data_IF_308736691398
#
_entry.id   IF_308736691398
#
_cell.length_a   1.000
_cell.length_b   1.000
_cell.length_c   1.000
_cell.angle_alpha   90.00
_cell.angle_beta   90.00
_cell.angle_gamma   90.00
#
_symmetry.space_group_name_H-M   'P 1'
#
loop_
_entity.id
_entity.type
_entity.pdbx_description
1 polymer ?
#
# COMPACT_ATOMS: atom_id res chain seq x y z
N UNK A 1 -1.58 24.68 8.85
CA UNK A 1 -0.57 23.70 9.37
C UNK A 1 -0.59 22.42 8.96
N UNK A 2 0.60 21.99 8.92
CA UNK A 2 0.51 20.44 8.41
C UNK A 2 0.78 19.56 9.48
N UNK A 3 0.37 18.28 9.69
CA UNK A 3 0.19 17.43 11.05
C UNK A 3 0.97 16.48 10.54
N UNK A 4 1.93 15.41 10.93
CA UNK A 4 1.92 13.67 10.24
C UNK A 4 1.47 13.16 11.17
N UNK A 5 1.45 11.80 10.41
CA UNK A 5 0.66 10.91 11.79
C UNK A 5 1.52 9.53 11.39
N UNK A 6 1.94 9.10 12.64
CA UNK A 6 2.14 7.26 12.90
C UNK A 6 1.36 6.52 13.79
N UNK A 7 2.11 5.34 14.11
CA UNK A 7 1.26 4.50 14.83
C UNK A 7 -0.01 4.04 14.67
N UNK A 8 -0.40 3.66 13.08
CA UNK A 8 -2.07 3.70 13.00
C UNK A 8 -2.36 2.60 12.89
N UNK A 9 -3.73 2.85 13.43
CA UNK A 9 -4.48 1.32 13.96
C UNK A 9 -5.61 1.39 13.52
N UNK A 10 -5.94 0.18 12.96
CA UNK A 10 -7.32 0.33 12.90
C UNK A 10 -8.07 -1.02 13.76
N UNK A 11 -9.24 -0.62 14.51
CA UNK A 11 -10.78 -1.27 14.80
C UNK A 11 -11.39 -1.19 14.33
N UNK A 12 -11.64 -2.81 14.15
CA UNK A 12 -12.51 -3.22 13.01
C UNK A 12 -12.74 -4.96 13.37
N UNK A 13 -13.81 -5.29 12.96
CA UNK A 13 -14.34 -6.55 13.46
C UNK A 13 -13.25 -7.50 12.87
N UNK A 14 -12.83 -8.33 13.10
CA UNK A 14 -12.13 -9.62 12.57
C UNK A 14 -10.89 -9.05 11.28
N UNK A 15 -10.40 -7.90 11.30
CA UNK A 15 -8.95 -7.42 10.83
C UNK A 15 -9.75 -6.98 8.76
N UNK A 16 -11.17 -7.19 8.56
CA UNK A 16 -11.55 -6.97 7.66
C UNK A 16 -11.97 -6.01 7.44
N UNK A 17 -11.95 -5.76 5.88
CA UNK A 17 -12.47 -4.20 5.27
C UNK A 17 -13.99 -4.08 5.78
N UNK A 18 -14.52 -3.17 6.70
CA UNK A 18 -15.54 -3.16 6.80
C UNK A 18 -16.97 -3.13 5.34
N UNK A 19 -17.85 -3.70 5.75
CA UNK A 19 -18.80 -4.26 4.97
C UNK A 19 -20.01 -2.81 5.15
N UNK A 20 -20.97 -3.23 4.16
CA UNK A 20 -22.56 -2.18 4.49
C UNK A 20 -22.62 -1.42 5.86
N UNK A 21 -22.75 -0.84 6.13
CA UNK A 21 -23.24 -0.41 7.13
C UNK A 21 -22.28 -0.57 8.20
N UNK A 22 -21.13 -1.23 8.61
CA UNK A 22 -20.08 -1.53 9.52
C UNK A 22 -19.19 0.01 9.92
N UNK A 23 -19.22 -0.41 10.88
CA UNK A 23 -18.61 0.85 11.63
C UNK A 23 -17.30 0.30 11.82
N UNK A 24 -16.58 1.25 11.97
CA UNK A 24 -14.73 0.85 12.05
C UNK A 24 -14.38 2.05 12.27
N UNK A 25 -12.77 2.24 13.47
CA UNK A 25 -12.25 3.06 13.90
C UNK A 25 -10.90 3.37 13.43
N UNK A 26 -10.13 4.77 12.97
CA UNK A 26 -9.09 4.37 12.75
C UNK A 26 -7.96 5.59 13.87
N UNK A 27 -6.97 5.49 14.64
CA UNK A 27 -6.51 5.88 15.52
C UNK A 27 -5.26 5.98 15.64
N UNK A 28 -4.05 7.03 15.94
CA UNK A 28 -2.81 6.84 15.61
C UNK A 28 -2.37 8.24 16.22
N UNK A 29 -1.30 8.60 16.75
CA UNK A 29 -0.72 9.75 16.99
C UNK A 29 -0.31 10.78 15.83
N UNK A 30 -0.54 12.16 16.13
CA UNK A 30 0.00 13.34 16.00
C UNK A 30 0.76 13.42 15.66
N UNK A 31 1.92 14.16 14.62
CA UNK A 31 3.71 14.79 15.28
C UNK A 31 3.61 15.88 14.38
N UNK A 32 4.23 16.67 14.53
CA UNK A 32 5.01 17.84 14.24
C UNK A 32 6.10 18.10 13.13
N UNK A 33 6.41 18.60 11.92
CA UNK A 33 7.47 18.47 11.28
C UNK A 33 9.01 17.92 11.60
N UNK A 34 9.27 17.92 13.42
CA UNK A 34 10.27 17.26 13.78
C UNK A 34 9.99 15.71 14.35
N UNK A 35 9.11 15.51 14.12
CA UNK A 35 8.44 13.97 14.60
C UNK A 35 7.90 14.00 15.90
N UNK A 36 8.13 15.25 16.90
CA UNK A 36 7.53 15.26 18.24
C UNK A 36 6.01 15.54 18.13
N UNK A 37 5.66 14.37 19.29
CA UNK A 37 4.18 14.07 19.19
C UNK A 37 3.62 15.33 19.78
N UNK A 38 2.25 15.76 18.93
CA UNK A 38 1.67 17.28 19.24
C UNK A 38 0.31 16.99 19.37
N UNK A 39 -0.24 15.22 19.19
CA UNK A 39 -1.40 15.14 20.13
C UNK A 39 -2.16 13.75 19.08
N UNK A 40 -3.53 13.52 19.51
CA UNK A 40 -3.82 12.13 18.93
C UNK A 40 -4.83 12.68 17.90
N UNK A 41 -4.71 11.47 16.82
CA UNK A 41 -6.03 11.30 15.97
C UNK A 41 -6.68 10.23 16.78
N UNK A 42 -8.52 10.49 16.15
CA UNK A 42 -9.30 9.35 16.43
C UNK A 42 -10.08 9.74 15.15
N UNK A 43 -10.46 8.21 14.44
CA UNK A 43 -11.93 8.77 13.42
C UNK A 43 -12.62 7.59 13.80
N UNK A 44 -13.89 7.76 13.61
CA UNK A 44 -14.95 7.33 13.33
C UNK A 44 -15.85 6.99 11.88
N UNK A 45 -15.95 5.96 11.25
CA UNK A 45 -15.90 5.47 9.94
C UNK A 45 -17.23 4.63 9.82
N UNK A 46 -17.85 5.03 8.85
CA UNK A 46 -19.15 4.43 8.20
C UNK A 46 -19.39 3.79 6.87
N UNK A 47 -19.76 2.66 6.57
CA UNK A 47 -19.37 2.25 5.20
C UNK A 47 -20.80 2.76 4.65
N UNK A 48 -20.43 3.86 3.45
CA UNK A 48 -21.50 4.19 2.86
C UNK A 48 -21.90 3.45 1.73
N UNK A 49 -23.33 3.66 1.74
CA UNK A 49 -24.12 2.10 0.02
C UNK A 49 -23.95 3.09 -0.97
N UNK A 50 -22.56 2.57 -1.77
CA UNK A 50 -22.48 3.23 -3.11
C UNK A 50 -22.89 2.01 -4.36
N UNK A 51 -23.84 2.13 -4.78
CA UNK A 51 -24.00 1.09 -6.02
C UNK A 51 -23.32 1.34 -7.26
N UNK A 52 -22.40 1.53 -7.14
CA UNK A 52 -20.38 2.23 -7.74
C UNK A 52 -19.80 1.38 -7.23
N UNK A 53 -19.26 0.11 -7.76
CA UNK A 53 -18.43 -0.80 -6.84
C UNK A 53 -17.25 0.11 -6.44
N UNK A 54 -17.01 -0.73 -4.93
CA UNK A 54 -15.97 0.39 -4.23
C UNK A 54 -14.51 0.23 -4.61
N UNK A 55 -14.19 0.69 -5.98
CA UNK A 55 -12.85 0.69 -6.24
C UNK A 55 -12.13 1.30 -5.49
N UNK A 56 -10.52 1.14 -5.24
CA UNK A 56 -9.71 1.43 -4.06
C UNK A 56 -9.34 2.70 -4.55
N UNK A 57 -10.28 3.69 -4.93
CA UNK A 57 -10.09 4.91 -5.32
C UNK A 57 -11.88 6.25 -5.35
N UNK A 58 -12.62 4.93 -4.84
CA UNK A 58 -14.22 5.32 -4.79
C UNK A 58 -14.71 6.00 -3.20
N UNK A 59 -15.90 6.45 -2.87
CA UNK A 59 -16.03 6.93 -1.87
C UNK A 59 -16.89 5.56 -1.20
N UNK A 60 -16.03 5.06 0.28
CA UNK A 60 -16.38 3.64 0.72
C UNK A 60 -17.17 4.34 2.11
N UNK A 61 -16.83 5.39 2.79
CA UNK A 61 -17.09 5.56 4.07
C UNK A 61 -17.18 7.26 4.40
N UNK A 62 -18.20 7.55 4.90
CA UNK A 62 -19.15 8.52 6.18
C UNK A 62 -17.95 8.62 7.34
N UNK A 63 -16.82 9.49 6.94
CA UNK A 63 -16.12 9.52 8.27
C UNK A 63 -16.07 10.97 8.81
N UNK A 64 -16.02 10.79 10.37
CA UNK A 64 -15.92 11.91 11.21
C UNK A 64 -14.00 11.63 12.23
N UNK A 65 -13.63 12.64 11.58
CA UNK A 65 -12.02 12.98 12.40
C UNK A 65 -11.93 13.93 13.47
N UNK A 66 -11.20 13.23 14.81
CA UNK A 66 -10.95 14.00 16.02
C UNK A 66 -9.59 14.65 15.57
N UNK A 67 -9.60 15.61 15.65
CA UNK A 67 -7.99 15.70 16.12
C UNK A 67 -7.60 16.24 17.64
N UNK A 68 -7.20 15.40 18.31
CA UNK A 68 -7.16 15.93 19.80
C UNK A 68 -5.46 16.53 19.89
N UNK A 69 -5.69 17.81 20.47
CA UNK A 69 -4.15 18.95 19.80
C UNK A 69 -3.97 19.64 21.51
N UNK A 70 -2.52 19.69 21.64
CA UNK A 70 -2.82 20.58 23.35
C UNK A 70 -3.32 21.94 23.03
N UNK A 71 -4.23 22.00 24.02
CA UNK A 71 -5.40 23.45 24.33
C UNK A 71 -6.64 23.10 23.38
N UNK A 72 -7.58 21.98 23.25
CA UNK A 72 -8.50 21.56 22.90
C UNK A 72 -8.41 20.65 21.12
N UNK A 73 -9.81 20.55 20.62
CA UNK A 73 -10.08 19.55 19.76
C UNK A 73 -10.50 20.42 18.31
N UNK A 74 -10.13 19.94 17.34
CA UNK A 74 -10.83 19.95 16.32
C UNK A 74 -11.67 18.86 15.32
N UNK A 75 -12.76 19.21 15.15
CA UNK A 75 -14.10 17.82 14.74
C UNK A 75 -13.56 18.43 12.72
N UNK A 76 -13.40 17.03 12.37
CA UNK A 76 -13.64 17.09 10.66
C UNK A 76 -14.68 16.10 10.13
N UNK A 77 -15.30 16.21 9.19
CA UNK A 77 -16.44 15.33 8.45
C UNK A 77 -16.17 15.52 7.26
N UNK A 78 -16.27 14.54 6.31
CA UNK A 78 -15.82 14.15 4.89
C UNK A 78 -16.64 12.72 4.60
N UNK A 79 -15.95 12.51 3.30
CA UNK A 79 -16.52 10.89 3.05
C UNK A 79 -15.26 10.52 2.73
N UNK A 80 -14.94 9.46 2.67
CA UNK A 80 -13.41 9.06 2.84
C UNK A 80 -13.27 8.07 1.15
N UNK A 81 -12.46 7.70 0.70
CA UNK A 81 -12.04 7.09 -0.37
C UNK A 81 -10.89 7.23 -1.40
N UNK A 82 -9.72 6.17 -1.69
CA UNK A 82 -8.59 7.20 -2.28
C UNK A 82 -7.52 7.58 -1.32
N UNK A 83 -5.84 7.34 -1.83
CA UNK A 83 -5.32 7.99 -1.14
C UNK A 83 -4.55 9.15 -0.39
N UNK A 84 -6.12 10.37 -0.99
CA UNK A 84 -5.75 12.15 -0.69
C UNK A 84 -7.58 12.09 -0.79
N UNK A 85 -7.56 13.08 0.43
CA UNK A 85 -9.39 13.02 0.75
C UNK A 85 -9.63 14.50 1.43
N UNK A 86 -10.43 15.57 1.39
CA UNK A 86 -10.85 16.39 1.52
C UNK A 86 -12.14 16.27 2.92
N UNK A 87 -11.77 16.94 4.06
CA UNK A 87 -12.64 17.31 5.07
C UNK A 87 -13.05 18.78 5.23
N UNK A 88 -14.34 18.90 5.50
CA UNK A 88 -14.45 20.14 6.06
C UNK A 88 -14.34 20.41 7.73
N UNK A 89 -13.82 21.31 8.47
CA UNK A 89 -13.76 21.28 9.88
C UNK A 89 -15.21 21.95 10.04
N UNK A 90 -15.86 21.29 10.81
CA UNK A 90 -17.04 21.38 11.17
C UNK A 90 -16.99 22.69 12.50
N UNK A 91 -16.18 22.17 13.70
CA UNK A 91 -15.80 22.83 14.71
C UNK A 91 -14.79 22.80 15.35
N UNK A 92 -14.38 22.99 16.83
CA UNK A 92 -13.14 22.68 17.68
C UNK A 92 -13.90 23.11 19.07
N UNK A 93 -13.08 23.27 20.16
CA UNK A 93 -12.93 23.15 21.48
C UNK A 93 -11.88 24.11 22.19
N UNK A 94 -11.76 24.38 22.86
CA UNK A 94 -10.36 25.15 23.90
C UNK A 94 -10.10 26.37 22.98
N UNK A 95 -8.68 26.30 22.71
CA UNK A 95 -8.20 27.43 21.81
C UNK A 95 -8.73 27.35 19.98
N UNK A 96 -9.03 26.02 19.86
CA UNK A 96 -9.79 25.92 18.08
C UNK A 96 -11.18 26.31 18.42
N UNK A 97 -11.96 26.74 19.27
CA UNK A 97 -13.06 27.05 19.26
C UNK A 97 -14.21 28.40 18.11
N UNK A 98 -14.22 27.26 17.23
CA UNK A 98 -15.04 28.48 15.99
C UNK A 98 -14.27 28.10 14.74
N UNK A 99 -13.00 27.21 15.05
CA UNK A 99 -12.36 26.68 13.63
C UNK A 99 -13.34 26.28 12.51
N UNK A 100 -13.34 26.86 11.68
CA UNK A 100 -13.58 26.20 10.47
C UNK A 100 -12.72 26.27 9.22
N UNK A 101 -13.12 25.72 7.91
CA UNK A 101 -12.11 25.54 6.90
C UNK A 101 -12.48 24.42 6.06
N UNK A 102 -10.72 23.32 5.46
CA UNK A 102 -11.11 21.95 5.42
C UNK A 102 -9.94 22.03 5.52
N UNK A 103 -9.65 20.53 5.18
CA UNK A 103 -8.01 20.24 5.33
C UNK A 103 -7.82 18.73 4.06
N UNK A 104 -6.62 18.29 4.14
CA UNK A 104 -6.47 17.17 3.31
C UNK A 104 -5.60 16.32 4.24
N UNK A 105 -6.72 15.01 4.13
CA UNK A 105 -5.84 13.99 4.41
C UNK A 105 -5.23 13.41 3.64
N UNK A 106 -3.74 13.07 3.73
CA UNK A 106 -3.27 12.03 2.64
C UNK A 106 -2.19 10.90 3.63
N UNK A 107 -3.03 9.67 2.68
CA UNK A 107 -2.45 8.65 2.97
C UNK A 107 -0.78 8.36 2.48
N UNK A 108 0.33 8.82 2.66
CA UNK A 108 1.72 8.20 1.88
C UNK A 108 2.00 7.35 2.13
N UNK A 109 2.00 6.40 0.94
CA UNK A 109 2.59 4.83 0.97
C UNK A 109 4.58 5.13 0.95
N UNK A 110 5.20 4.48 0.96
CA UNK A 110 6.35 4.64 0.51
C UNK A 110 6.50 5.49 -0.33
N UNK A 111 7.39 6.72 -0.23
CA UNK A 111 7.52 7.82 -1.71
C UNK A 111 8.84 7.28 -1.98
N UNK A 112 9.81 6.44 -3.28
CA UNK A 112 10.75 6.54 -3.88
C UNK A 112 11.44 8.38 -4.58
N UNK A 113 11.87 8.58 -5.80
CA UNK A 113 12.23 9.25 -6.32
C UNK A 113 12.05 9.41 -8.08
N UNK A 114 11.02 8.40 -8.57
CA UNK A 114 11.02 8.11 -9.84
C UNK A 114 10.40 9.90 -10.40
N UNK A 115 11.06 10.33 -11.36
CA UNK A 115 10.51 11.43 -12.04
C UNK A 115 9.48 11.31 -13.53
N UNK A 116 9.61 9.99 -13.42
CA UNK A 116 8.55 9.18 -14.45
C UNK A 116 7.30 10.05 -14.57
N UNK A 117 6.61 10.01 -15.32
CA UNK A 117 5.05 10.50 -15.03
C UNK A 117 3.84 9.53 -14.79
N UNK A 118 3.90 8.26 -15.14
CA UNK A 118 2.92 7.43 -14.87
C UNK A 118 3.47 6.27 -13.65
N UNK A 119 4.90 6.57 -13.35
CA UNK A 119 5.46 5.82 -11.93
C UNK A 119 6.13 6.85 -10.72
N UNK A 120 5.11 8.46 -11.10
CA UNK A 120 5.78 9.16 -9.93
C UNK A 120 5.80 8.91 -8.95
N UNK A 121 6.92 9.18 -7.85
CA UNK A 121 7.15 9.76 -6.43
C UNK A 121 7.38 8.05 -6.17
N UNK A 122 7.56 6.49 -6.97
CA UNK A 122 7.56 4.98 -7.21
C UNK A 122 9.10 5.22 -7.05
N UNK A 123 9.39 3.74 -5.78
CA UNK A 123 10.85 3.54 -6.07
C UNK A 123 11.15 2.70 -7.37
N UNK A 124 12.52 3.11 -7.78
CA UNK A 124 12.81 2.67 -9.20
C UNK A 124 13.32 1.32 -8.90
N UNK A 125 13.13 0.45 -9.29
CA UNK A 125 13.55 -1.14 -8.84
C UNK A 125 14.76 -1.45 -10.27
N UNK A 126 16.29 -1.38 -9.57
CA UNK A 126 17.37 -2.27 -10.78
C UNK A 126 16.54 -3.77 -10.85
N UNK A 127 16.56 -4.40 -9.81
CA UNK A 127 16.35 -5.91 -10.07
C UNK A 127 15.66 -6.27 -9.15
N UNK A 128 15.05 -7.61 -9.80
CA UNK A 128 14.06 -8.06 -8.92
C UNK A 128 13.98 -9.92 -9.25
N UNK A 129 13.84 -10.76 -8.19
CA UNK A 129 13.66 -11.96 -8.50
C UNK A 129 12.79 -12.52 -7.42
N UNK A 130 12.03 -13.86 -7.60
CA UNK A 130 10.85 -14.05 -6.94
C UNK A 130 10.47 -15.94 -7.48
N UNK A 131 10.39 -16.74 -6.90
CA UNK A 131 9.98 -18.04 -7.16
C UNK A 131 8.61 -18.79 -6.35
N UNK A 132 8.00 -19.80 -7.40
CA UNK A 132 7.30 -20.92 -6.25
C UNK A 132 7.38 -22.19 -7.13
N UNK A 133 7.64 -22.89 -5.52
CA UNK A 133 8.43 -24.47 -5.83
C UNK A 133 7.01 -25.11 -6.18
N UNK A 134 6.61 -26.19 -6.41
CA UNK A 134 6.11 -27.28 -6.25
C UNK A 134 6.50 -28.68 -5.61
N UNK A 135 6.65 -28.80 -4.21
CA UNK A 135 6.91 -30.27 -3.67
C UNK A 135 6.21 -31.70 -4.18
N UNK A 136 4.80 -31.93 -4.99
CA UNK A 136 4.38 -32.61 -5.28
C UNK A 136 5.42 -33.61 -6.09
N UNK A 137 4.87 -34.82 -5.87
CA UNK A 137 5.74 -35.54 -6.44
C UNK A 137 4.62 -36.73 -7.53
N UNK A 138 4.94 -37.82 -8.90
CA UNK A 138 4.61 -38.28 -9.92
C UNK A 138 5.16 -39.47 -9.75
N UNK A 139 6.51 -39.33 -8.68
CA UNK A 139 6.77 -41.09 -8.46
C UNK A 139 6.36 -42.03 -8.23
N UNK A 140 5.18 -42.08 -7.40
CA UNK A 140 4.52 -43.00 -6.58
C UNK A 140 2.66 -42.81 -7.26
N UNK A 141 2.27 -44.10 -7.84
CA UNK A 141 0.72 -44.02 -8.43
C UNK A 141 -0.05 -44.46 -7.17
N UNK A 142 -1.09 -43.81 -7.55
CA UNK A 142 -2.33 -43.63 -6.52
C UNK A 142 -3.12 -42.52 -6.04
N UNK A 143 -2.62 -41.58 -6.34
CA UNK A 143 -3.53 -40.50 -6.13
C UNK A 143 -2.97 -39.45 -4.59
N UNK A 144 -1.56 -39.89 -4.34
CA UNK A 144 -1.42 -39.48 -2.98
C UNK A 144 0.15 -38.37 -3.41
N UNK A 145 -0.04 -38.07 -4.82
CA UNK A 145 1.49 -36.73 -4.33
C UNK A 145 1.30 -35.43 -4.06
N UNK A 146 0.14 -35.42 -3.42
CA UNK A 146 -0.30 -33.78 -3.46
C UNK A 146 0.33 -32.76 -2.21
N UNK A 147 1.48 -32.33 -2.90
CA UNK A 147 2.61 -30.96 -2.16
C UNK A 147 1.83 -29.79 -2.50
N UNK A 148 2.13 -29.04 -1.66
CA UNK A 148 1.66 -27.60 -1.86
C UNK A 148 2.61 -27.10 -2.07
N UNK A 149 2.32 -25.75 -2.80
CA UNK A 149 3.24 -24.85 -3.73
C UNK A 149 4.07 -23.91 -2.09
N UNK A 150 5.41 -23.92 -2.25
CA UNK A 150 5.99 -22.85 -1.58
C UNK A 150 6.28 -21.57 -2.23
N UNK A 151 5.90 -20.53 -1.93
CA UNK A 151 5.90 -19.11 -2.45
C UNK A 151 7.17 -18.84 -1.83
N UNK A 152 8.32 -18.23 -2.41
CA UNK A 152 9.64 -17.39 -1.60
C UNK A 152 9.64 -15.90 -1.92
N UNK A 153 9.91 -15.07 -1.23
CA UNK A 153 9.81 -13.71 -1.12
C UNK A 153 10.54 -13.34 -2.02
N UNK A 154 9.45 -12.19 -2.64
CA UNK A 154 10.42 -11.15 -3.31
C UNK A 154 11.91 -10.66 -3.11
N UNK A 155 12.72 -10.95 -3.54
CA UNK A 155 13.55 -9.60 -3.37
C UNK A 155 13.92 -9.00 -4.41
N UNK A 156 14.42 -7.06 -4.12
CA UNK A 156 14.58 -5.90 -5.11
C UNK A 156 16.18 -5.68 -4.65
N UNK A 157 16.01 -5.18 -5.58
CA UNK A 157 17.61 -3.90 -5.64
C UNK A 157 16.91 -2.71 -5.99
N UNK A 158 17.10 -1.97 -5.48
CA UNK A 158 17.20 -0.41 -5.84
C UNK A 158 18.39 0.88 -5.24
N UNK A 159 18.62 2.05 -5.91
CA UNK A 159 19.42 2.87 -5.36
C UNK A 159 18.46 3.30 -3.93
N UNK A 160 19.76 3.93 -2.99
CA UNK A 160 19.47 4.60 -1.80
C UNK A 160 18.72 5.49 -2.48
N UNK A 161 17.23 6.03 -2.01
CA UNK A 161 16.63 6.95 -2.09
C UNK A 161 15.82 7.41 -0.82
N UNK A 162 14.67 8.35 -1.10
CA UNK A 162 13.79 8.62 0.25
C UNK A 162 12.84 7.67 0.86
N UNK A 163 12.86 6.11 0.18
CA UNK A 163 12.22 5.01 0.15
C UNK A 163 13.05 4.35 1.48
N UNK A 164 14.44 4.21 1.47
CA UNK A 164 15.41 3.40 2.44
C UNK A 164 14.96 3.73 3.89
N UNK A 165 15.08 4.61 4.48
CA UNK A 165 14.35 4.90 5.88
C UNK A 165 13.13 4.08 6.05
N UNK A 166 12.77 4.47 5.15
CA UNK A 166 10.95 4.03 4.97
C UNK A 166 10.98 2.08 5.49
N UNK A 167 11.61 1.65 4.15
CA UNK A 167 11.75 0.08 4.27
C UNK A 167 11.92 -0.16 5.13
N UNK A 168 13.28 0.43 5.72
CA UNK A 168 14.10 0.09 6.89
C UNK A 168 13.62 -0.17 8.18
N UNK A 169 12.31 0.97 8.35
CA UNK A 169 11.76 0.94 9.37
C UNK A 169 10.87 0.14 9.42
N UNK A 170 10.11 0.06 8.34
CA UNK A 170 8.42 -1.40 8.58
C UNK A 170 9.47 -2.69 8.52
N UNK A 171 10.55 -2.80 8.04
CA UNK A 171 11.13 -4.15 8.47
C UNK A 171 11.60 -4.45 9.86
N UNK A 172 11.74 -3.13 10.09
CA UNK A 172 12.37 -3.76 11.94
C UNK A 172 11.38 -3.28 12.76
N UNK A 173 10.30 -2.79 12.40
CA UNK A 173 8.53 -2.72 13.07
C UNK A 173 7.48 -3.76 12.68
N UNK A 174 8.03 -4.67 11.67
CA UNK A 174 7.07 -5.34 10.97
C UNK A 174 5.51 -5.00 10.75
N UNK A 175 5.70 -3.58 10.69
CA UNK A 175 4.29 -3.34 10.06
C UNK A 175 4.24 -3.76 8.76
N UNK A 176 2.63 -4.01 8.07
CA UNK A 176 2.72 -4.70 7.17
C UNK A 176 2.32 -3.57 6.22
N UNK A 177 2.51 -3.36 4.87
CA UNK A 177 1.90 -2.39 3.93
C UNK A 177 0.92 -3.25 3.04
N UNK A 178 -0.22 -2.49 3.16
CA UNK A 178 -1.25 -3.62 2.29
C UNK A 178 -1.51 -3.95 1.15
N UNK A 179 -0.91 -2.74 -0.10
CA UNK A 179 -0.46 -3.30 -1.18
C UNK A 179 1.29 -3.21 -2.06
N UNK A 180 1.17 -3.56 -2.38
CA UNK A 180 2.71 -3.32 -3.19
C UNK A 180 2.54 -3.93 -4.52
N UNK A 181 3.23 -3.08 -5.58
CA UNK A 181 2.91 -3.05 -7.36
C UNK A 181 4.13 -3.06 -7.66
N UNK A 182 4.51 -4.17 -8.32
CA UNK A 182 5.49 -4.06 -9.08
C UNK A 182 5.24 -3.80 -10.63
N UNK A 183 5.67 -2.81 -11.35
CA UNK A 183 5.22 -2.94 -12.34
C UNK A 183 6.73 -2.77 -13.46
N UNK A 184 6.81 -3.59 -14.66
CA UNK A 184 7.59 -3.87 -15.60
C UNK A 184 7.02 -2.79 -16.89
N UNK A 185 8.06 -2.53 -17.52
CA UNK A 185 7.73 -1.67 -19.01
C UNK A 185 8.62 -2.12 -19.89
N UNK A 186 8.57 -2.05 -20.87
CA UNK A 186 9.56 -2.02 -22.33
C UNK A 186 10.37 -1.10 -22.25
N UNK A 187 11.68 -0.80 -22.54
CA UNK A 187 12.34 0.70 -23.69
C UNK A 187 11.90 0.77 -24.36
N UNK A 188 11.30 2.32 -25.35
CA UNK A 188 11.11 2.72 -26.54
C UNK A 188 10.90 4.12 -26.60
N UNK A 189 11.37 5.29 -27.53
CA UNK A 189 11.46 6.52 -27.86
C UNK A 189 9.82 6.94 -27.66
N UNK A 190 9.46 6.43 -28.85
CA UNK A 190 8.04 6.52 -28.85
C UNK A 190 6.66 6.28 -28.20
N UNK A 191 7.23 5.36 -27.50
CA UNK A 191 6.13 4.15 -26.64
C UNK A 191 6.03 4.96 -25.17
N UNK A 192 5.20 5.39 -24.73
CA UNK A 192 5.13 5.93 -23.34
C UNK A 192 4.51 4.59 -22.31
N UNK A 193 5.49 4.17 -21.98
CA UNK A 193 5.46 3.32 -20.38
C UNK A 193 4.03 2.05 -21.08
N UNK A 194 4.25 1.14 -21.34
CA UNK A 194 3.24 -0.12 -21.23
C UNK A 194 3.72 -0.81 -20.39
N UNK A 195 3.36 -0.60 -19.53
CA UNK A 195 3.16 -2.19 -18.17
C UNK A 195 2.58 -3.97 -18.92
N UNK A 196 3.68 -4.43 -19.29
CA UNK A 196 3.31 -5.45 -19.63
C UNK A 196 3.62 -6.79 -18.58
N UNK A 197 4.05 -6.31 -17.90
CA UNK A 197 4.07 -7.56 -16.99
C UNK A 197 3.91 -6.92 -15.39
N UNK A 198 3.03 -6.78 -15.13
CA UNK A 198 2.22 -6.44 -13.01
C UNK A 198 2.41 -7.49 -11.83
N UNK A 199 2.71 -7.39 -11.17
CA UNK A 199 2.74 -8.11 -9.65
C UNK A 199 2.20 -7.19 -8.63
N UNK A 200 0.73 -7.58 -8.09
CA UNK A 200 0.11 -7.19 -7.01
C UNK A 200 -0.11 -7.79 -5.88
N UNK A 201 1.41 -7.28 -4.60
CA UNK A 201 1.11 -8.22 -3.80
C UNK A 201 -0.06 -7.63 -2.78
N UNK A 202 -0.47 -8.61 -2.20
CA UNK A 202 -1.25 -7.85 -0.64
C UNK A 202 -0.94 -8.32 0.61
N UNK A 203 -1.28 -7.13 1.40
CA UNK A 203 -1.03 -7.92 3.20
C UNK A 203 0.72 -7.95 3.08
N UNK A 204 1.32 -6.73 3.10
CA UNK A 204 3.00 -7.68 2.42
C UNK A 204 4.07 -6.85 3.85
N UNK A 205 4.50 -7.96 4.34
CA UNK A 205 5.65 -7.56 4.73
C UNK A 205 7.32 -7.35 4.47
N UNK A 206 7.94 -5.94 4.56
CA UNK A 206 9.45 -6.35 4.45
C UNK A 206 10.25 -7.29 5.70
N UNK A 207 10.05 -8.47 4.68
CA UNK A 207 11.01 -9.15 5.52
C UNK A 207 12.72 -9.66 5.66
N UNK A 208 13.18 -8.57 4.73
CA UNK A 208 14.42 -7.98 5.20
C UNK A 208 15.13 -6.76 4.31
N UNK A 209 15.99 -6.28 4.72
CA UNK A 209 16.47 -4.64 4.24
C UNK A 209 18.18 -4.66 4.25
N UNK A 210 18.58 -4.44 3.24
CA UNK A 210 19.87 -4.68 3.39
C UNK A 210 20.62 -3.34 2.67
N UNK A 211 21.47 -2.62 3.61
CA UNK A 211 22.21 -1.51 2.31
C UNK A 211 23.75 -1.56 1.62
N UNK A 212 24.10 -1.60 1.18
CA UNK A 212 25.26 -1.87 0.94
C UNK A 212 26.07 -0.92 -0.14
N UNK A 213 27.64 -0.48 0.30
CA UNK A 213 28.42 1.05 -0.72
C UNK A 213 29.38 0.14 -1.36
N UNK A 214 29.44 0.61 -2.95
CA UNK A 214 30.41 -0.20 -3.45
C UNK A 214 30.76 0.44 -4.92
N UNK A 215 29.16 1.50 -5.11
CA UNK A 215 29.58 2.07 -6.45
C UNK A 215 29.34 3.44 -6.09
N UNK A 216 29.20 4.75 -7.16
CA UNK A 216 28.61 5.91 -6.44
C UNK A 216 28.03 6.35 -6.00
N UNK A 217 26.34 5.71 -6.06
CA UNK A 217 25.20 5.92 -5.36
C UNK A 217 25.40 4.21 -4.53
N UNK A 218 25.13 3.93 -3.22
CA UNK A 218 24.80 2.91 -2.65
C UNK A 218 23.61 1.93 -2.92
N UNK A 219 23.51 1.06 -2.71
CA UNK A 219 22.29 -0.06 -3.18
C UNK A 219 21.26 -0.30 -1.92
N UNK A 220 20.32 -0.19 -1.84
CA UNK A 220 19.86 -1.21 -1.05
C UNK A 220 18.79 -2.59 -1.88
N UNK A 221 18.88 -3.54 -0.85
CA UNK A 221 18.47 -4.77 -1.16
C UNK A 221 17.43 -4.90 0.11
N UNK A 222 16.11 -5.29 -0.56
CA UNK A 222 15.06 -6.08 0.60
C UNK A 222 14.01 -6.96 -0.07
N UNK A 223 13.56 -7.88 0.65
CA UNK A 223 12.73 -8.68 0.52
C UNK A 223 11.18 -8.36 1.05
N UNK A 224 10.27 -8.83 0.32
CA UNK A 224 9.34 -8.68 0.59
C UNK A 224 8.13 -9.77 0.78
N UNK A 225 7.51 -10.46 2.01
CA UNK A 225 7.20 -11.27 1.93
C UNK A 225 4.88 -10.75 1.73
N UNK A 226 3.91 -11.48 1.73
CA UNK A 226 3.15 -11.84 1.17
C UNK A 226 1.76 -12.29 1.28
N UNK A 227 0.82 -12.40 1.91
CA UNK A 227 -0.42 -13.09 1.54
C UNK A 227 -0.82 -13.55 0.78
N UNK A 228 -1.03 -12.40 -0.66
CA UNK A 228 -1.88 -12.60 -1.67
C UNK A 228 -1.14 -11.97 -2.87
N UNK A 229 -1.20 -13.10 -3.96
CA UNK A 229 0.19 -12.32 -5.22
C UNK A 229 -0.98 -12.25 -6.41
N UNK A 230 -1.36 -11.16 -7.73
CA UNK A 230 -1.50 -11.19 -8.81
C UNK A 230 -0.55 -11.17 -9.75
N UNK A 231 -0.95 -11.87 -10.72
CA UNK A 231 0.37 -11.39 -11.72
C UNK A 231 -0.87 -11.33 -13.21
N UNK A 232 -0.22 -10.26 -13.77
CA UNK A 232 -1.44 -9.88 -15.00
C UNK A 232 -0.13 -9.61 -15.90
N UNK A 233 -0.03 -10.17 -16.76
CA UNK A 233 0.99 -10.09 -18.30
C UNK A 233 -0.14 -9.27 -19.55
N UNK A 234 0.25 -8.65 -20.02
CA UNK A 234 -0.23 -7.96 -21.13
C UNK A 234 0.86 -8.33 -22.69
N UNK A 235 0.08 -9.11 -23.59
CA UNK A 235 0.56 -9.25 -24.48
C UNK A 235 0.97 -7.98 -25.49
N UNK A 236 1.70 -8.11 -26.48
CA UNK A 236 1.96 -7.02 -27.12
C UNK A 236 1.71 -7.46 -29.36
N UNK A 237 0.56 -6.28 -29.32
CA UNK A 237 0.53 -6.60 -30.97
C UNK A 237 1.96 -6.51 -31.70
N UNK A 238 2.03 -6.92 -33.33
CA UNK A 238 2.77 -6.70 -33.96
C UNK A 238 3.13 -4.89 -34.28
N UNK A 239 1.75 -4.18 -33.96
CA UNK A 239 1.75 -2.59 -34.23
C UNK A 239 2.71 -2.00 -33.21
N UNK A 240 2.75 -3.07 -31.95
CA UNK A 240 3.60 -2.09 -30.50
C UNK A 240 2.65 -2.37 -29.38
N UNK A 241 0.89 -2.38 -29.97
CA UNK A 241 0.14 -1.71 -28.95
C UNK A 241 -0.30 -2.87 -28.12
N UNK A 242 -1.00 -2.81 -27.00
CA UNK A 242 -1.35 -3.98 -25.93
C UNK A 242 -2.24 -4.68 -26.76
N UNK A 243 -1.73 -5.85 -26.38
CA UNK A 243 -2.73 -7.02 -26.84
C UNK A 243 -3.80 -7.24 -25.31
N UNK A 244 -4.41 -8.61 -25.30
CA UNK A 244 -4.93 -9.86 -24.54
C UNK A 244 -3.57 -9.39 -22.86
N UNK A 245 -4.47 -9.38 -22.27
CA UNK A 245 -3.94 -9.14 -20.13
C UNK A 245 -4.59 -10.96 -19.84
N UNK A 246 -3.20 -11.32 -19.47
CA UNK A 246 -3.34 -12.88 -19.24
C UNK A 246 -3.90 -12.48 -17.14
N UNK A 247 -4.37 -12.87 -17.00
CA UNK A 247 -4.24 -13.06 -15.46
C UNK A 247 -4.50 -14.05 -14.54
N UNK A 248 -3.49 -13.87 -13.70
CA UNK A 248 -3.85 -15.13 -12.08
C UNK A 248 -3.53 -14.74 -11.49
N UNK A 249 -3.98 -15.75 -10.18
CA UNK A 249 -3.38 -15.22 -8.67
C UNK A 249 -3.47 -15.97 -7.76
N UNK A 250 -3.17 -16.12 -6.66
CA UNK A 250 -3.28 -17.11 -5.32
C UNK A 250 -3.56 -16.47 -4.42
N UNK A 251 -4.11 -17.06 -3.44
CA UNK A 251 -4.39 -16.38 -1.82
C UNK A 251 -3.71 -17.38 -0.80
N UNK A 252 -2.60 -16.87 -0.19
CA UNK A 252 -1.79 -17.63 0.16
C UNK A 252 -2.82 -18.24 1.74
N UNK A 253 -2.84 -17.31 1.93
CA UNK A 253 -3.74 -17.22 3.57
C UNK A 253 -5.19 -18.20 3.54
N UNK A 254 -5.66 -18.54 2.07
CA UNK A 254 -7.24 -18.88 2.35
C UNK A 254 -6.85 -20.63 1.29
N UNK A 255 -5.23 -20.69 0.65
CA UNK A 255 -5.02 -21.83 -0.27
C UNK A 255 -5.66 -21.73 -1.36
N UNK A 256 -6.07 -20.54 -2.07
CA UNK A 256 -6.89 -21.16 -3.06
C UNK A 256 -6.41 -20.09 -4.07
N UNK A 257 -7.07 -20.32 -5.17
CA UNK A 257 -7.12 -19.09 -6.90
C UNK A 257 -7.40 -18.17 -6.16
N UNK A 258 -6.99 -16.49 -6.74
CA UNK A 258 -7.41 -15.18 -6.27
C UNK A 258 -8.43 -15.68 -7.37
#
# INVERSE_FOLDING_TARGET
MRLLGRGWHVDAKDGKLPTKGERYAVYGELVDGKGDTVGEFFSQNVGVDSPFHITGEGTGAFEIHTLSLPGGTIVGVGVGGGRERNYAIVGGTGKYTGARGSYLARQDGIKGESQDSKHKDEIEIESFSWGVTQSGTLAFGGGGGAGKAQFQDFHFTNKVSKASPQLFIKCVTGEHIKVGTLSVRKAGEDRAGIDFYKITLSDVLVSSYQSGGGGDIPADQFSLNFAKIEYSFATQKPDGTIGETINAGFDLKQNKKA
#
